data_IF_662904651757
#
_entry.id   IF_662904651757
#
_cell.length_a   1.000
_cell.length_b   1.000
_cell.length_c   1.000
_cell.angle_alpha   90.00
_cell.angle_beta   90.00
_cell.angle_gamma   90.00
#
_symmetry.space_group_name_H-M   'P 1'
#
loop_
_entity.id
_entity.type
_entity.pdbx_description
1 polymer ?
#
# COMPACT_ATOMS: atom_id res chain seq x y z
N UNK A 1 -13.29 -3.72 -4.04
CA UNK A 1 -13.62 -2.73 -2.90
C UNK A 1 -15.14 -2.84 -2.16
N UNK A 2 -15.22 -3.46 -1.11
CA UNK A 2 -16.36 -3.62 0.48
C UNK A 2 -17.20 -2.06 0.25
N UNK A 3 -18.30 -1.91 0.35
CA UNK A 3 -19.17 -0.68 0.96
C UNK A 3 -18.93 -0.41 2.44
N UNK A 4 -18.55 0.23 2.91
CA UNK A 4 -18.44 0.62 4.48
C UNK A 4 -19.71 1.98 5.06
N UNK A 5 -19.99 1.55 6.19
CA UNK A 5 -21.25 1.96 6.89
C UNK A 5 -20.76 2.18 8.38
N UNK A 6 -21.23 2.88 9.23
CA UNK A 6 -20.94 2.87 10.68
C UNK A 6 -21.88 2.06 11.17
N UNK A 7 -21.31 1.71 12.09
CA UNK A 7 -21.83 0.28 13.45
C UNK A 7 -21.71 1.10 14.40
N UNK A 8 -23.08 1.57 15.08
CA UNK A 8 -23.14 1.94 16.32
C UNK A 8 -23.19 1.32 17.58
N UNK A 9 -23.15 0.18 17.36
CA UNK A 9 -22.65 -1.21 18.14
C UNK A 9 -21.52 -1.18 18.61
N UNK A 10 -20.35 -1.44 17.93
CA UNK A 10 -19.03 -1.36 17.82
C UNK A 10 -18.69 0.26 17.83
N UNK A 11 -18.94 1.31 17.73
CA UNK A 11 -18.58 2.25 17.58
C UNK A 11 -17.57 2.45 16.26
N UNK A 12 -17.44 1.27 15.46
CA UNK A 12 -16.77 1.23 13.98
C UNK A 12 -17.67 1.12 12.95
N UNK A 13 -17.02 0.46 11.64
CA UNK A 13 -17.43 0.47 10.75
C UNK A 13 -17.48 -0.61 10.26
N UNK A 14 -18.18 -1.52 9.85
CA UNK A 14 -18.26 -2.51 8.26
C UNK A 14 -18.36 -2.70 7.45
N UNK A 15 -17.89 -3.46 6.37
CA UNK A 15 -17.68 -3.71 5.73
C UNK A 15 -19.01 -4.57 5.11
N UNK A 16 -19.18 -4.56 3.96
CA UNK A 16 -20.65 -5.35 3.34
C UNK A 16 -20.08 -5.38 1.46
N UNK A 17 -20.98 -6.47 1.42
CA UNK A 17 -20.31 -6.63 -0.24
C UNK A 17 -21.36 -6.01 -1.54
N UNK A 18 -22.62 -5.57 -0.96
CA UNK A 18 -23.58 -4.32 -1.75
C UNK A 18 -23.55 -3.05 -0.85
N UNK A 19 -24.54 -2.36 -2.21
CA UNK A 19 -24.65 -1.10 -1.52
C UNK A 19 -26.19 -1.36 -0.47
N UNK A 20 -25.92 -0.56 0.66
CA UNK A 20 -26.40 0.06 2.21
C UNK A 20 -26.99 1.20 2.25
N UNK A 21 -28.19 1.50 2.89
CA UNK A 21 -28.34 2.81 3.01
C UNK A 21 -27.14 3.58 4.29
N UNK A 22 -26.65 4.22 3.92
CA UNK A 22 -25.39 4.95 4.91
C UNK A 22 -24.00 4.43 4.55
N UNK A 23 -24.25 4.20 3.17
CA UNK A 23 -22.50 3.54 2.91
C UNK A 23 -21.55 5.02 2.34
N UNK A 24 -20.54 4.96 2.96
CA UNK A 24 -19.84 5.85 3.40
C UNK A 24 -18.88 5.88 1.80
N UNK A 25 -18.79 7.08 1.15
CA UNK A 25 -18.43 7.34 0.00
C UNK A 25 -16.97 7.56 -0.01
N UNK A 26 -16.35 7.96 1.46
CA UNK A 26 -14.98 7.89 1.41
C UNK A 26 -14.45 6.67 2.62
N UNK A 27 -13.38 6.60 2.72
CA UNK A 27 -13.03 5.34 3.23
C UNK A 27 -12.44 6.18 4.64
N UNK A 28 -13.05 5.63 5.33
CA UNK A 28 -12.98 6.71 7.00
C UNK A 28 -11.25 6.22 7.65
N UNK A 29 -10.64 6.83 8.20
CA UNK A 29 -9.47 6.21 9.29
C UNK A 29 -9.63 6.48 10.76
N UNK A 30 -8.70 5.38 11.09
CA UNK A 30 -9.08 5.06 13.27
C UNK A 30 -8.43 6.74 13.21
N UNK A 31 -9.30 7.12 14.42
CA UNK A 31 -8.25 8.33 15.03
C UNK A 31 -8.24 7.87 16.83
N UNK A 32 -6.67 8.16 17.48
CA UNK A 32 -6.51 7.54 18.66
C UNK A 32 -6.19 8.50 19.21
N UNK A 33 -5.89 8.24 20.87
CA UNK A 33 -6.18 9.50 21.60
C UNK A 33 -4.95 10.74 21.43
N UNK A 34 -3.95 9.95 20.87
CA UNK A 34 -2.92 10.78 20.94
C UNK A 34 -2.90 12.05 19.69
N UNK A 35 -3.92 11.49 18.88
CA UNK A 35 -4.28 12.79 17.85
C UNK A 35 -5.14 13.49 18.41
N UNK A 36 -6.02 13.26 19.48
CA UNK A 36 -7.03 13.94 20.16
C UNK A 36 -6.23 14.76 20.93
N UNK A 37 -5.06 14.23 21.73
CA UNK A 37 -4.19 15.21 22.96
C UNK A 37 -3.65 16.38 21.79
N UNK A 38 -2.83 15.90 20.74
CA UNK A 38 -2.53 16.89 19.63
C UNK A 38 -3.49 17.93 18.95
N UNK A 39 -4.84 17.63 19.32
CA UNK A 39 -5.60 18.56 18.79
C UNK A 39 -6.56 19.34 20.24
N UNK A 40 -5.88 18.98 21.33
CA UNK A 40 -6.03 19.88 22.89
C UNK A 40 -7.63 19.24 23.29
N UNK A 41 -7.85 18.23 22.92
CA UNK A 41 -10.19 18.25 23.29
C UNK A 41 -10.49 17.86 24.18
N UNK A 42 -8.96 17.25 25.19
CA UNK A 42 -9.31 17.23 26.67
C UNK A 42 -9.46 18.72 27.14
N UNK A 43 -8.48 19.91 26.50
CA UNK A 43 -8.78 21.25 27.01
C UNK A 43 -9.79 22.04 26.80
N UNK A 44 -10.64 21.16 25.53
CA UNK A 44 -11.93 21.85 25.55
C UNK A 44 -13.35 21.48 25.99
N UNK A 45 -12.81 20.14 27.08
CA UNK A 45 -14.08 19.61 28.03
C UNK A 45 -14.24 18.26 27.29
N UNK A 46 -13.57 17.69 26.45
CA UNK A 46 -13.99 16.22 26.15
C UNK A 46 -13.35 15.09 26.90
N UNK A 47 -13.30 14.13 27.29
CA UNK A 47 -12.81 13.02 28.13
C UNK A 47 -12.89 11.79 27.55
N UNK A 48 -11.88 10.96 27.59
CA UNK A 48 -11.27 10.38 26.75
C UNK A 48 -10.61 8.89 27.18
N UNK A 49 -10.22 7.67 27.51
CA UNK A 49 -8.90 6.98 28.00
C UNK A 49 -8.33 6.48 27.19
N UNK A 50 -6.93 6.89 27.26
CA UNK A 50 -5.80 6.55 26.40
C UNK A 50 -5.76 5.15 26.17
N UNK A 51 -6.03 4.50 25.09
CA UNK A 51 -6.42 3.29 24.58
C UNK A 51 -5.65 2.66 23.61
N UNK A 52 -5.75 1.41 23.53
CA UNK A 52 -4.89 0.78 22.34
C UNK A 52 -5.74 1.06 21.10
N UNK A 53 -7.03 0.92 21.52
CA UNK A 53 -7.91 1.07 20.47
C UNK A 53 -8.33 2.12 19.74
N UNK A 54 -8.90 2.62 18.89
CA UNK A 54 -9.33 3.73 17.77
C UNK A 54 -10.57 4.40 19.11
N UNK A 55 -10.76 5.67 19.08
CA UNK A 55 -11.77 6.29 19.85
C UNK A 55 -12.74 6.76 18.69
N UNK A 56 -12.60 7.40 17.31
CA UNK A 56 -13.22 7.84 17.07
C UNK A 56 -12.82 7.43 15.38
N UNK A 57 -13.45 8.05 14.78
CA UNK A 57 -13.28 7.83 13.00
C UNK A 57 -12.85 9.29 12.31
N UNK A 58 -12.01 9.33 11.44
CA UNK A 58 -11.59 10.57 10.31
C UNK A 58 -12.15 10.43 9.10
N UNK A 59 -12.94 11.20 8.03
CA UNK A 59 -13.18 11.35 6.55
C UNK A 59 -12.66 12.67 6.75
N UNK A 60 -11.45 12.78 6.04
CA UNK A 60 -11.03 14.38 5.61
C UNK A 60 -10.92 14.71 6.95
N UNK A 61 -11.28 16.04 7.15
CA UNK A 61 -10.95 16.86 8.13
C UNK A 61 -12.46 16.66 9.16
N UNK A 62 -13.59 15.71 8.77
CA UNK A 62 -14.62 15.33 9.72
C UNK A 62 -14.28 14.43 10.37
N UNK A 63 -14.42 14.71 11.60
CA UNK A 63 -14.55 13.61 13.11
C UNK A 63 -15.62 12.77 13.47
N UNK A 64 -15.80 11.63 13.45
CA UNK A 64 -17.19 10.83 13.62
C UNK A 64 -17.05 9.96 15.09
N UNK A 65 -18.15 10.02 15.54
CA UNK A 65 -18.44 8.91 16.72
C UNK A 65 -19.52 8.34 17.09
N UNK A 66 -19.47 7.16 16.41
CA UNK A 66 -20.43 6.32 16.49
C UNK A 66 -21.69 6.79 15.17
N UNK A 67 -21.05 6.99 14.40
CA UNK A 67 -21.66 7.40 13.37
C UNK A 67 -22.18 8.86 13.04
N UNK A 68 -21.71 9.85 13.97
CA UNK A 68 -22.47 11.00 13.91
C UNK A 68 -21.25 11.53 13.99
N UNK A 69 -20.95 12.85 13.08
CA UNK A 69 -20.32 13.57 12.85
C UNK A 69 -20.40 14.45 14.12
N UNK A 70 -18.99 14.77 14.99
CA UNK A 70 -18.93 15.41 16.11
C UNK A 70 -18.29 16.72 16.03
N UNK A 71 -17.08 16.80 15.24
CA UNK A 71 -16.52 18.25 15.22
C UNK A 71 -15.76 18.26 13.29
N UNK A 72 -15.20 19.19 13.15
CA UNK A 72 -14.25 19.44 12.04
C UNK A 72 -13.03 20.30 12.52
N UNK A 73 -11.62 19.63 12.05
CA UNK A 73 -10.49 20.09 12.10
C UNK A 73 -10.27 20.96 11.23
N UNK A 74 -10.02 22.68 11.40
CA UNK A 74 -9.76 23.49 10.23
C UNK A 74 -8.19 24.65 10.34
N UNK A 75 -7.49 24.63 9.57
CA UNK A 75 -6.67 25.87 9.46
C UNK A 75 -5.59 25.50 10.05
N UNK A 76 -5.32 24.12 10.56
CA UNK A 76 -4.13 23.36 10.82
C UNK A 76 -3.02 23.44 9.75
N UNK A 77 -1.54 23.95 10.28
CA UNK A 77 -0.04 23.85 9.75
C UNK A 77 0.78 23.59 10.53
N UNK A 78 1.90 23.37 9.63
CA UNK A 78 3.44 23.09 10.85
C UNK A 78 3.35 24.27 11.44
N UNK A 79 2.65 25.86 11.76
CA UNK A 79 3.40 26.79 12.52
C UNK A 79 1.82 27.00 13.30
N UNK A 80 0.53 26.57 12.99
CA UNK A 80 -0.80 27.40 14.09
C UNK A 80 -1.60 25.70 14.25
N UNK A 81 -2.74 25.82 15.36
CA UNK A 81 -2.65 24.12 15.62
C UNK A 81 -4.55 24.51 14.83
N UNK A 82 -5.10 23.33 14.87
CA UNK A 82 -6.26 23.39 14.37
C UNK A 82 -7.74 24.36 14.80
N UNK A 83 -8.27 24.80 14.41
CA UNK A 83 -9.75 25.29 14.92
C UNK A 83 -10.32 24.15 14.82
N UNK A 84 -11.13 23.81 16.27
CA UNK A 84 -12.01 22.49 16.30
C UNK A 84 -13.57 23.45 16.37
N UNK A 85 -14.06 22.92 15.16
CA UNK A 85 -15.58 23.35 14.91
C UNK A 85 -16.42 22.03 15.51
N UNK A 86 -16.96 22.43 16.62
CA UNK A 86 -17.78 21.16 17.26
C UNK A 86 -19.07 21.43 16.89
N UNK A 87 -19.75 19.97 16.39
CA UNK A 87 -21.49 20.10 15.87
C UNK A 87 -22.07 20.50 17.06
N UNK A 88 -23.17 20.80 17.28
CA UNK A 88 -24.15 21.45 18.35
C UNK A 88 -24.77 20.63 19.21
N UNK A 89 -24.32 20.39 20.41
CA UNK A 89 -24.69 19.61 21.31
C UNK A 89 -22.80 18.65 21.22
N UNK A 90 -22.22 18.65 20.79
CA UNK A 90 -20.59 18.09 20.98
C UNK A 90 -20.03 18.80 21.28
N UNK A 91 -19.86 19.64 22.22
CA UNK A 91 -18.85 20.56 22.97
C UNK A 91 -18.55 20.02 24.33
N UNK A 92 -18.70 18.96 24.85
CA UNK A 92 -18.17 17.78 25.95
C UNK A 92 -18.63 16.47 25.43
N UNK A 93 -17.78 15.74 25.38
CA UNK A 93 -18.47 14.08 24.97
C UNK A 93 -17.03 13.60 26.03
N UNK A 94 -18.10 12.28 26.27
CA UNK A 94 -16.98 11.33 27.12
C UNK A 94 -17.07 9.81 25.79
N UNK A 95 -15.73 9.65 25.54
CA UNK A 95 -15.12 8.54 24.76
C UNK A 95 -15.36 7.40 25.07
N UNK A 96 -15.70 6.21 24.33
CA UNK A 96 -15.82 5.10 24.68
C UNK A 96 -14.77 4.16 23.49
N UNK A 97 -13.73 3.72 23.90
CA UNK A 97 -12.85 3.10 22.52
C UNK A 97 -13.78 2.15 21.71
N UNK A 98 -13.24 2.26 20.46
CA UNK A 98 -13.96 1.53 19.46
C UNK A 98 -14.25 -0.42 19.75
N UNK A 99 -15.25 -1.39 19.93
CA UNK A 99 -14.86 -2.88 19.99
C UNK A 99 -14.59 -2.98 19.12
N UNK A 100 -13.31 -2.98 18.31
CA UNK A 100 -12.52 -3.67 17.77
C UNK A 100 -12.58 -5.32 17.35
N UNK A 101 -12.11 -6.13 18.69
CA UNK A 101 -12.83 -7.68 18.31
C UNK A 101 -13.97 -7.50 17.75
N UNK A 102 -15.22 -7.21 18.49
CA UNK A 102 -16.50 -7.38 17.73
C UNK A 102 -16.57 -6.82 16.27
N UNK A 103 -16.08 -5.98 16.12
CA UNK A 103 -16.06 -5.40 14.73
C UNK A 103 -14.83 -6.26 13.66
N UNK A 104 -14.11 -6.59 13.64
CA UNK A 104 -13.16 -7.63 13.23
C UNK A 104 -14.26 -9.03 13.34
N UNK A 105 -15.00 -9.79 14.31
CA UNK A 105 -15.67 -10.25 13.71
C UNK A 105 -17.30 -10.70 12.96
N UNK A 106 -17.62 -9.04 13.04
CA UNK A 106 -18.08 -8.97 11.99
C UNK A 106 -17.98 -9.05 10.44
N UNK A 107 -16.99 -8.28 10.09
CA UNK A 107 -16.12 -8.44 9.14
C UNK A 107 -15.53 -9.48 8.75
N UNK A 108 -15.36 -10.31 9.07
CA UNK A 108 -14.24 -11.64 8.82
C UNK A 108 -14.07 -12.20 7.62
N UNK A 109 -15.40 -12.88 7.46
CA UNK A 109 -15.73 -13.25 6.31
C UNK A 109 -15.26 -12.58 4.85
N UNK A 110 -15.77 -11.06 4.52
CA UNK A 110 -14.98 -10.42 3.70
C UNK A 110 -13.51 -9.75 3.80
N UNK A 111 -13.14 -9.72 5.36
CA UNK A 111 -11.33 -9.59 4.90
C UNK A 111 -11.15 -10.40 4.48
N UNK A 112 -11.28 -12.36 4.93
CA UNK A 112 -10.77 -13.36 4.15
C UNK A 112 -11.19 -13.43 2.95
N UNK A 113 -11.76 -13.23 2.25
CA UNK A 113 -12.15 -13.08 0.94
C UNK A 113 -10.78 -11.84 0.30
N UNK A 114 -11.48 -10.91 0.64
CA UNK A 114 -10.53 -9.68 0.37
C UNK A 114 -8.78 -10.47 0.27
N UNK A 115 -8.45 -10.86 1.59
CA UNK A 115 -6.85 -11.54 1.52
C UNK A 115 -6.26 -12.61 0.86
N UNK A 116 -7.74 -13.35 0.76
CA UNK A 116 -7.29 -14.79 -0.24
C UNK A 116 -7.27 -14.54 -1.82
N UNK A 117 -7.99 -13.31 -2.12
CA UNK A 117 -7.89 -12.72 -3.57
C UNK A 117 -5.95 -12.07 -3.81
N UNK A 118 -5.89 -11.13 -2.78
CA UNK A 118 -4.79 -11.07 -3.05
C UNK A 118 -3.55 -11.46 -2.70
N UNK A 119 -3.58 -12.85 -1.90
CA UNK A 119 -2.80 -14.30 -1.79
C UNK A 119 -2.78 -14.44 -3.44
N UNK A 120 -3.82 -14.77 -3.31
CA UNK A 120 -3.70 -15.79 -5.15
C UNK A 120 -3.12 -15.09 -5.77
N UNK A 121 -3.24 -13.29 -6.01
CA UNK A 121 -2.68 -12.52 -7.03
C UNK A 121 -0.95 -12.55 -7.26
N UNK A 122 -0.85 -12.93 -5.52
CA UNK A 122 0.86 -12.83 -5.55
C UNK A 122 1.16 -14.09 -5.90
N UNK A 123 1.07 -15.07 -5.49
CA UNK A 123 1.06 -15.96 -5.62
C UNK A 123 1.44 -16.50 -7.46
N UNK A 124 -0.14 -16.29 -8.12
CA UNK A 124 -0.27 -16.48 -9.30
C UNK A 124 0.79 -15.34 -10.22
N UNK A 125 1.06 -14.55 -9.55
CA UNK A 125 2.64 -13.33 -9.98
C UNK A 125 3.74 -14.20 -9.85
N UNK A 126 4.16 -14.16 -8.55
CA UNK A 126 5.31 -15.26 -8.53
C UNK A 126 5.45 -16.16 -9.54
N UNK A 127 4.52 -17.83 -9.14
CA UNK A 127 4.59 -18.34 -10.40
C UNK A 127 5.20 -18.30 -11.54
N UNK A 128 4.12 -16.84 -12.48
CA UNK A 128 4.36 -16.53 -13.55
C UNK A 128 5.85 -16.34 -14.12
N UNK A 129 6.11 -15.03 -13.13
CA UNK A 129 7.42 -14.74 -13.38
C UNK A 129 8.51 -15.20 -13.24
N UNK A 130 8.74 -16.31 -12.40
CA UNK A 130 9.72 -17.49 -11.24
C UNK A 130 10.15 -18.39 -12.43
N UNK A 131 9.42 -18.76 -13.36
CA UNK A 131 9.31 -19.88 -14.41
C UNK A 131 10.57 -19.63 -15.14
N UNK A 132 11.13 -20.81 -16.06
CA UNK A 132 11.35 -20.26 -17.44
C UNK A 132 10.08 -19.32 -18.49
N UNK A 133 10.58 -18.32 -18.93
CA UNK A 133 9.94 -18.61 -20.37
C UNK A 133 9.15 -19.34 -20.80
N UNK A 134 7.90 -19.40 -21.27
CA UNK A 134 7.05 -20.93 -21.67
C UNK A 134 6.70 -20.03 -22.83
N UNK A 135 7.16 -21.52 -23.92
CA UNK A 135 6.44 -20.98 -25.24
C UNK A 135 5.14 -21.30 -25.51
N UNK A 136 4.29 -20.79 -26.12
CA UNK A 136 3.19 -20.31 -26.58
C UNK A 136 2.96 -21.01 -28.20
N UNK A 137 3.64 -21.67 -28.49
CA UNK A 137 3.88 -22.00 -29.67
C UNK A 137 3.07 -23.69 -29.86
N UNK A 138 1.69 -23.39 -30.23
CA UNK A 138 1.02 -25.06 -30.59
C UNK A 138 0.43 -25.43 -29.05
N UNK A 139 0.21 -24.94 -28.11
CA UNK A 139 -0.30 -25.29 -26.82
C UNK A 139 -1.44 -25.45 -26.31
N UNK A 140 -1.96 -24.41 -27.33
CA UNK A 140 -3.98 -24.61 -27.08
C UNK A 140 -4.68 -25.98 -28.33
N UNK A 141 -5.82 -25.98 -27.83
CA UNK A 141 -5.95 -27.53 -29.02
C UNK A 141 -6.21 -27.11 -30.08
N UNK A 142 -6.50 -25.79 -30.54
CA UNK A 142 -6.62 -25.22 -32.10
C UNK A 142 -4.86 -25.52 -32.37
N UNK A 143 -3.67 -25.44 -31.97
CA UNK A 143 -2.07 -25.68 -32.34
C UNK A 143 -1.75 -24.53 -32.98
N UNK A 144 -2.49 -23.18 -32.26
CA UNK A 144 -1.84 -21.96 -32.76
C UNK A 144 -0.51 -21.93 -32.42
N UNK A 145 0.18 -21.23 -33.48
CA UNK A 145 1.12 -20.24 -32.83
C UNK A 145 1.33 -18.52 -32.19
N UNK A 146 0.59 -18.68 -31.06
CA UNK A 146 0.28 -17.73 -30.76
C UNK A 146 1.12 -16.06 -30.31
N UNK A 147 2.49 -16.68 -30.33
CA UNK A 147 3.80 -15.84 -30.87
C UNK A 147 3.73 -15.30 -31.77
N UNK A 148 3.81 -15.79 -33.05
CA UNK A 148 3.66 -15.58 -34.39
C UNK A 148 2.48 -14.28 -34.96
N UNK A 149 1.33 -14.75 -33.95
CA UNK A 149 0.08 -13.85 -34.21
C UNK A 149 0.20 -12.25 -33.33
N UNK A 150 0.10 -12.59 -32.27
CA UNK A 150 1.10 -11.16 -30.87
C UNK A 150 1.91 -10.30 -31.69
N UNK A 151 3.24 -10.85 -33.10
CA UNK A 151 3.56 -10.01 -33.37
C UNK A 151 3.38 -9.63 -34.46
N UNK A 152 1.77 -10.09 -35.37
CA UNK A 152 2.02 -9.82 -36.48
C UNK A 152 0.82 -8.43 -36.36
N UNK A 153 -0.31 -8.94 -34.62
CA UNK A 153 -1.07 -7.61 -34.54
C UNK A 153 0.10 -6.81 -34.24
N UNK A 154 0.68 -7.05 -33.37
CA UNK A 154 1.86 -5.63 -32.84
C UNK A 154 2.36 -4.19 -34.04
N UNK A 155 2.58 -5.56 -35.28
CA UNK A 155 3.41 -4.69 -36.74
C UNK A 155 2.05 -4.01 -37.14
N UNK A 156 0.94 -4.57 -37.05
CA UNK A 156 -0.54 -3.88 -37.50
C UNK A 156 -1.08 -2.40 -36.66
N UNK A 157 -0.90 -2.83 -34.91
CA UNK A 157 -1.76 -1.63 -34.53
C UNK A 157 -0.51 -0.73 -34.12
N UNK A 158 0.87 -1.21 -34.24
CA UNK A 158 1.94 -0.29 -33.32
C UNK A 158 2.40 -0.62 -31.84
N UNK A 159 1.13 -1.70 -31.04
CA UNK A 159 1.04 -1.43 -29.86
C UNK A 159 1.71 -2.94 -29.44
N UNK A 160 2.44 -2.79 -28.65
CA UNK A 160 2.76 -3.91 -27.84
C UNK A 160 1.33 -4.83 -27.04
N UNK A 161 1.50 -6.14 -27.83
CA UNK A 161 0.55 -7.26 -27.60
C UNK A 161 1.12 -8.51 -26.62
N UNK A 162 0.06 -8.32 -25.31
CA UNK A 162 0.01 -9.29 -24.77
C UNK A 162 -0.84 -11.03 -24.96
N UNK A 163 -0.25 -11.70 -24.87
CA UNK A 163 -0.63 -13.48 -24.79
C UNK A 163 -1.34 -13.57 -23.32
N UNK A 164 -2.65 -13.46 -23.49
CA UNK A 164 -3.30 -13.84 -22.23
C UNK A 164 -3.79 -14.82 -22.21
N UNK A 165 -3.77 -15.98 -20.72
CA UNK A 165 -4.64 -17.08 -20.79
C UNK A 165 -5.97 -17.02 -20.01
N UNK A 166 -7.22 -16.98 -20.77
CA UNK A 166 -8.49 -16.90 -20.65
C UNK A 166 -8.61 -18.22 -19.75
N UNK A 167 -8.92 -19.41 -20.34
CA UNK A 167 -8.77 -20.95 -19.49
C UNK A 167 -7.94 -21.57 -19.79
N UNK A 168 -8.35 -23.08 -19.03
CA UNK A 168 -7.66 -24.49 -19.39
C UNK A 168 -6.48 -24.34 -20.77
N UNK A 169 -7.62 -24.05 -21.47
CA UNK A 169 -6.67 -24.09 -22.91
C UNK A 169 -6.78 -22.96 -24.10
N UNK A 170 -7.56 -22.24 -23.44
CA UNK A 170 -7.33 -20.89 -24.73
C UNK A 170 -6.63 -19.66 -24.27
N UNK A 171 -6.06 -19.06 -25.16
CA UNK A 171 -5.77 -17.61 -25.29
C UNK A 171 -6.50 -16.79 -26.01
N UNK A 172 -5.91 -15.25 -25.42
CA UNK A 172 -6.26 -14.32 -26.40
C UNK A 172 -5.10 -13.50 -26.93
N UNK A 173 -4.92 -12.96 -27.39
CA UNK A 173 -4.07 -11.42 -27.87
C UNK A 173 -4.78 -9.92 -27.67
N UNK A 174 -3.91 -9.38 -26.56
CA UNK A 174 -4.80 -8.21 -26.21
C UNK A 174 -3.39 -7.07 -25.94
N UNK A 175 -4.13 -5.38 -26.32
CA UNK A 175 -3.32 -4.88 -25.71
C UNK A 175 -2.17 -5.00 -24.55
N UNK A 176 -0.75 -4.98 -24.49
CA UNK A 176 -0.03 -4.93 -22.81
C UNK A 176 -1.25 -4.16 -22.12
N UNK A 177 -1.00 -3.19 -22.35
CA UNK A 177 -1.58 -1.96 -21.54
C UNK A 177 -2.73 -1.97 -20.74
N UNK A 178 -3.53 -3.29 -21.92
CA UNK A 178 -5.28 -3.13 -21.64
C UNK A 178 -4.92 -4.73 -20.48
N UNK A 179 -3.87 -5.58 -20.81
CA UNK A 179 -4.04 -6.46 -19.63
C UNK A 179 -3.22 -6.44 -18.11
N UNK A 180 -2.56 -5.20 -18.32
CA UNK A 180 -1.65 -5.06 -17.21
C UNK A 180 -3.06 -4.30 -16.34
N UNK A 181 -3.99 -3.18 -17.18
CA UNK A 181 -4.54 -2.78 -16.28
C UNK A 181 -6.04 -3.84 -15.73
N UNK A 182 -6.22 -4.59 -16.45
CA UNK A 182 -7.24 -5.22 -16.15
C UNK A 182 -6.62 -6.63 -14.86
N UNK A 183 -5.36 -7.25 -14.98
CA UNK A 183 -4.79 -7.62 -13.77
C UNK A 183 -4.87 -9.03 -14.33
N UNK A 184 -5.37 -9.16 -15.81
CA UNK A 184 -4.70 -10.55 -16.97
C UNK A 184 -3.86 -11.11 -16.77
N UNK A 185 -3.35 -12.69 -16.48
CA UNK A 185 -2.57 -13.19 -16.18
C UNK A 185 -1.56 -13.07 -18.13
N UNK A 186 -0.22 -12.93 -18.13
CA UNK A 186 0.41 -12.84 -19.07
C UNK A 186 0.73 -14.23 -19.42
N UNK A 187 0.84 -14.79 -20.64
CA UNK A 187 1.54 -15.72 -20.81
C UNK A 187 3.41 -15.41 -21.42
N UNK A 188 3.66 -15.72 -21.07
CA UNK A 188 5.15 -16.01 -21.96
C UNK A 188 5.69 -14.33 -20.68
N UNK A 189 5.73 -14.25 -19.58
CA UNK A 189 6.20 -13.34 -18.84
C UNK A 189 8.03 -14.18 -18.89
N UNK A 190 8.81 -12.59 -18.82
CA UNK A 190 9.99 -12.70 -19.23
C UNK A 190 10.64 -13.03 -17.83
N UNK A 191 11.10 -14.41 -17.36
CA UNK A 191 11.73 -14.35 -15.84
C UNK A 191 12.38 -13.97 -15.54
N UNK A 192 12.07 -13.27 -13.85
CA UNK A 192 12.61 -12.29 -13.00
C UNK A 192 13.74 -12.84 -12.40
N UNK A 193 15.01 -12.43 -12.32
CA UNK A 193 16.25 -12.16 -11.27
C UNK A 193 16.08 -12.32 -10.27
N UNK A 194 15.26 -11.32 -9.54
CA UNK A 194 14.94 -10.88 -8.21
C UNK A 194 13.47 -10.86 -8.00
N UNK A 195 12.52 -11.07 -6.96
CA UNK A 195 11.41 -10.72 -6.25
C UNK A 195 11.38 -9.86 -4.77
N UNK A 196 10.95 -8.74 -4.91
CA UNK A 196 11.16 -7.86 -4.02
C UNK A 196 9.45 -7.68 -3.52
N UNK A 197 9.87 -6.91 -1.94
CA UNK A 197 8.66 -6.54 -1.33
C UNK A 197 9.07 -4.96 -1.23
N UNK A 198 8.50 -4.34 -1.54
CA UNK A 198 8.95 -2.60 -1.48
C UNK A 198 8.48 -2.33 0.19
N UNK A 199 9.08 -1.92 0.93
CA UNK A 199 8.69 -1.46 2.33
C UNK A 199 9.22 0.10 2.31
N UNK A 200 8.50 0.97 3.02
CA UNK A 200 8.51 2.66 3.24
C UNK A 200 8.51 3.06 4.20
N UNK A 201 8.14 1.97 5.25
CA UNK A 201 7.69 2.22 6.83
C UNK A 201 6.15 2.72 6.71
N UNK A 202 5.20 2.52 6.01
CA UNK A 202 4.08 2.95 5.78
C UNK A 202 3.14 1.68 5.94
N UNK A 203 1.99 2.21 6.13
CA UNK A 203 1.05 0.93 6.95
C UNK A 203 0.59 0.05 5.64
N UNK A 204 0.23 0.56 4.34
CA UNK A 204 0.22 -0.16 3.06
C UNK A 204 1.47 -0.96 2.93
N UNK A 205 2.45 -0.57 2.66
CA UNK A 205 3.76 -1.60 2.63
C UNK A 205 4.14 -3.02 3.12
N UNK A 206 3.53 -2.42 4.51
CA UNK A 206 3.42 -3.78 5.67
C UNK A 206 2.37 -4.43 5.50
N UNK A 207 1.38 -4.23 5.26
CA UNK A 207 0.44 -5.11 4.85
C UNK A 207 0.68 -5.78 3.53
N UNK A 208 1.65 -5.05 2.52
CA UNK A 208 1.77 -5.98 1.07
C UNK A 208 2.89 -7.08 1.92
N UNK A 209 4.01 -6.34 2.59
CA UNK A 209 4.81 -7.37 3.48
C UNK A 209 4.61 -8.96 3.94
N UNK A 210 3.33 -8.20 4.52
CA UNK A 210 2.94 -9.46 5.22
C UNK A 210 2.25 -11.00 4.17
N UNK A 211 1.33 -9.83 3.41
CA UNK A 211 0.63 -10.58 2.41
C UNK A 211 2.18 -11.40 1.78
N UNK A 212 3.26 -10.99 1.28
CA UNK A 212 4.27 -11.54 0.55
C UNK A 212 5.16 -12.88 1.69
N UNK A 213 4.95 -12.79 2.75
CA UNK A 213 5.27 -13.94 3.96
C UNK A 213 4.79 -15.04 3.76
N UNK A 214 3.39 -15.09 3.09
CA UNK A 214 2.49 -16.14 3.66
C UNK A 214 2.04 -16.53 1.88
N UNK A 215 2.35 -16.01 0.70
CA UNK A 215 1.77 -16.53 -0.41
C UNK A 215 3.24 -17.06 -1.37
N UNK A 216 4.47 -16.49 -0.61
CA UNK A 216 5.66 -16.91 -1.51
C UNK A 216 6.30 -17.23 -0.22
N UNK A 217 7.17 -18.28 -0.14
CA UNK A 217 8.80 -18.92 0.06
C UNK A 217 9.06 -17.91 0.62
N UNK A 218 9.42 -17.76 1.51
CA UNK A 218 10.99 -16.88 2.13
C UNK A 218 11.87 -16.41 1.62
N UNK A 219 12.66 -17.41 1.24
CA UNK A 219 13.44 -17.84 0.54
C UNK A 219 13.93 -17.09 -0.68
N UNK A 220 12.93 -16.64 -1.47
CA UNK A 220 12.40 -16.51 -2.82
C UNK A 220 12.17 -14.97 -3.33
N UNK A 221 12.15 -14.28 -1.87
CA UNK A 221 11.65 -12.86 -2.19
C UNK A 221 12.62 -11.74 -0.70
N UNK A 222 13.03 -10.93 -1.45
CA UNK A 222 13.79 -9.99 -0.26
C UNK A 222 13.05 -8.59 0.01
N UNK A 223 12.79 -8.34 1.12
CA UNK A 223 12.35 -6.93 1.70
C UNK A 223 13.25 -5.80 1.30
N UNK A 224 12.88 -4.96 0.35
CA UNK A 224 13.90 -3.66 0.07
C UNK A 224 13.56 -2.35 0.67
N UNK A 225 14.05 -1.69 1.78
CA UNK A 225 13.45 -0.14 2.11
C UNK A 225 14.41 0.54 1.73
N UNK A 226 14.24 2.03 1.48
CA UNK A 226 14.94 2.88 0.79
C UNK A 226 15.53 4.17 1.71
N UNK A 227 16.22 4.28 2.31
CA UNK A 227 16.77 5.01 3.11
C UNK A 227 17.07 5.93 2.52
N UNK A 228 16.26 7.53 2.35
CA UNK A 228 16.56 8.41 1.92
C UNK A 228 17.62 9.22 2.26
N UNK A 229 18.24 8.72 4.14
CA UNK A 229 18.86 9.61 5.11
C UNK A 229 18.22 10.90 5.69
N UNK A 230 17.42 10.90 5.47
CA UNK A 230 16.29 11.76 5.68
C UNK A 230 15.19 11.60 6.69
N UNK A 231 15.16 9.99 6.94
CA UNK A 231 13.54 9.51 7.36
C UNK A 231 13.26 10.06 8.60
N UNK A 232 12.01 10.10 8.78
CA UNK A 232 11.70 10.71 10.42
C UNK A 232 11.83 9.10 11.17
N UNK A 233 12.78 9.71 12.71
CA UNK A 233 13.09 8.90 13.74
C UNK A 233 12.39 7.56 13.77
N UNK A 234 10.67 8.01 14.21
CA UNK A 234 10.12 6.71 13.63
C UNK A 234 9.64 5.60 12.56
N UNK A 235 10.15 6.45 11.74
CA UNK A 235 10.26 5.44 10.52
C UNK A 235 11.23 4.41 10.38
N UNK A 236 12.68 5.01 11.00
CA UNK A 236 13.83 4.36 11.02
C UNK A 236 13.71 2.91 12.25
N UNK A 237 12.67 2.97 13.55
CA UNK A 237 12.57 2.35 14.64
C UNK A 237 11.74 1.86 14.27
N UNK A 238 10.79 1.86 13.51
CA UNK A 238 9.38 1.08 12.74
C UNK A 238 10.22 0.23 11.81
N UNK A 239 11.09 0.36 11.15
CA UNK A 239 11.94 -0.79 10.04
C UNK A 239 12.47 -1.87 10.94
N UNK A 240 13.16 -1.13 11.90
CA UNK A 240 14.58 -2.20 12.84
C UNK A 240 13.40 -3.54 13.50
N UNK A 241 12.33 -2.96 14.00
CA UNK A 241 10.57 -3.59 14.54
C UNK A 241 10.25 -4.58 13.67
N UNK A 242 10.20 -4.15 12.69
CA UNK A 242 9.84 -4.63 11.45
C UNK A 242 10.45 -5.99 11.59
N UNK A 243 12.01 -5.37 10.69
CA UNK A 243 12.71 -6.55 10.49
C UNK A 243 13.21 -7.49 11.73
N UNK A 244 13.45 -7.36 12.70
CA UNK A 244 13.45 -8.27 13.75
C UNK A 244 12.28 -9.12 14.10
N UNK A 245 10.68 -8.72 13.99
CA UNK A 245 9.92 -9.36 13.88
C UNK A 245 9.52 -10.74 12.69
N UNK A 246 9.71 -9.98 11.51
CA UNK A 246 10.22 -11.25 10.33
C UNK A 246 11.10 -11.61 10.64
N UNK A 247 12.29 -11.73 11.18
CA UNK A 247 12.84 -12.22 11.14
C UNK A 247 13.31 -13.81 11.76
N UNK A 248 12.82 -13.28 12.75
CA UNK A 248 11.94 -14.49 14.32
C UNK A 248 10.95 -15.57 13.45
N UNK A 249 10.18 -15.08 12.56
CA UNK A 249 9.14 -15.54 12.10
C UNK A 249 9.85 -16.39 10.55
N UNK A 250 10.62 -15.87 9.79
CA UNK A 250 11.28 -16.08 8.80
C UNK A 250 12.74 -15.62 9.10
N UNK A 251 13.56 -16.74 8.99
CA UNK A 251 14.76 -16.79 9.52
C UNK A 251 16.07 -16.14 7.92
N UNK A 252 15.20 -16.82 7.06
CA UNK A 252 15.78 -16.99 5.25
C UNK A 252 15.37 -15.38 4.84
N UNK A 253 14.78 -14.63 4.92
CA UNK A 253 13.94 -13.76 4.44
C UNK A 253 15.20 -12.27 4.92
N UNK A 254 15.56 -12.54 3.37
CA UNK A 254 16.40 -10.99 3.13
C UNK A 254 15.98 -9.53 3.26
N UNK A 255 16.28 -8.69 3.98
CA UNK A 255 16.07 -7.01 4.19
C UNK A 255 17.33 -6.50 3.66
N UNK A 256 17.42 -5.88 3.06
CA UNK A 256 18.46 -5.20 2.46
C UNK A 256 17.57 -3.67 2.25
N UNK A 257 18.88 -2.59 2.55
CA UNK A 257 18.56 -1.38 2.82
C UNK A 257 19.53 -0.58 1.23
N UNK A 258 18.52 0.14 0.74
CA UNK A 258 18.84 1.37 -0.47
C UNK A 258 19.32 2.70 0.11
N UNK A 259 20.77 3.03 0.27
CA UNK A 259 20.50 4.57 0.94
C UNK A 259 22.31 4.98 -0.17
N UNK A 260 21.64 6.15 -0.35
CA UNK A 260 22.88 7.28 -0.93
C UNK A 260 23.79 7.08 -0.73
N UNK A 261 25.28 7.08 -0.57
CA UNK A 261 26.64 7.12 0.34
C UNK A 261 26.61 8.62 0.30
N UNK A 262 26.06 9.48 0.00
CA UNK A 262 26.60 10.91 0.24
C UNK A 262 25.18 11.64 0.50
N UNK A 263 25.48 12.34 1.75
CA UNK A 263 24.39 12.95 2.52
C UNK A 263 23.81 13.95 1.93
N UNK A 264 22.01 13.94 1.97
CA UNK A 264 21.11 14.51 0.95
C UNK A 264 21.52 16.34 1.60
N UNK A 265 22.21 16.38 2.76
CA UNK A 265 22.06 18.05 2.74
C UNK A 265 23.39 18.48 1.63
N UNK A 266 24.03 17.92 1.62
CA UNK A 266 24.90 18.13 0.71
C UNK A 266 24.64 18.33 -0.79
N UNK A 267 23.16 17.57 -1.13
CA UNK A 267 22.43 17.72 -2.07
C UNK A 267 21.65 19.07 -2.41
N UNK A 268 21.30 19.43 -0.76
CA UNK A 268 20.26 20.95 -0.86
C UNK A 268 21.26 22.26 -0.83
N UNK A 269 22.44 21.90 -1.19
CA UNK A 269 23.45 22.85 -0.54
C UNK A 269 23.92 23.23 -1.93
N UNK A 270 24.11 21.83 -3.26
CA UNK A 270 24.20 22.13 -4.23
C UNK A 270 23.40 22.12 -5.59
N UNK A 271 21.83 21.71 -4.96
CA UNK A 271 21.10 22.18 -6.05
C UNK A 271 19.83 23.00 -5.79
N UNK A 272 19.57 22.49 -3.89
CA UNK A 272 18.74 23.89 -3.31
C UNK A 272 17.59 22.52 -2.66
N UNK A 273 16.44 23.09 -1.99
CA UNK A 273 15.61 22.25 -1.32
C UNK A 273 14.31 21.34 -2.35
N UNK A 274 14.08 20.40 -2.31
CA UNK A 274 13.46 19.34 -3.51
C UNK A 274 12.06 20.32 -3.32
N UNK A 275 11.26 20.44 -4.36
CA UNK A 275 10.05 21.36 -4.28
C UNK A 275 8.86 20.14 -5.41
N UNK A 276 7.82 20.56 -5.25
CA UNK A 276 6.82 19.60 -6.19
C UNK A 276 7.08 19.56 -7.52
N UNK A 277 7.79 20.42 -8.22
CA UNK A 277 8.10 21.00 -9.41
C UNK A 277 9.40 19.99 -9.90
N UNK A 278 10.06 20.67 -8.98
CA UNK A 278 11.74 19.89 -8.86
C UNK A 278 12.51 18.66 -7.73
N UNK A 279 11.90 17.69 -8.36
CA UNK A 279 11.58 16.15 -7.49
C UNK A 279 12.76 16.09 -7.50
N UNK A 280 13.93 16.46 -7.46
CA UNK A 280 15.13 15.65 -7.69
C UNK A 280 15.46 13.93 -6.36
N UNK A 281 15.38 15.02 -5.54
CA UNK A 281 15.30 13.40 -4.04
C UNK A 281 14.72 12.55 -4.96
N UNK A 282 13.54 12.40 -5.09
CA UNK A 282 13.35 10.76 -6.19
C UNK A 282 14.28 10.22 -6.58
N UNK A 283 14.82 11.09 -7.52
CA UNK A 283 15.58 10.07 -8.67
C UNK A 283 17.31 9.96 -7.67
N UNK A 284 17.57 10.74 -6.76
CA UNK A 284 18.94 10.66 -6.58
C UNK A 284 19.05 10.05 -5.02
N UNK A 285 17.81 9.89 -4.38
CA UNK A 285 18.00 9.44 -2.77
C UNK A 285 16.82 8.24 -3.01
N UNK A 286 16.41 7.88 -3.76
CA UNK A 286 15.62 6.23 -4.03
C UNK A 286 15.57 5.85 -4.93
N UNK A 287 15.33 6.18 -6.05
CA UNK A 287 15.94 5.64 -7.30
C UNK A 287 17.40 4.77 -7.48
N UNK A 288 18.34 6.15 -7.42
CA UNK A 288 19.18 5.73 -7.94
C UNK A 288 20.39 4.68 -6.88
N UNK A 289 19.88 4.94 -5.69
CA UNK A 289 20.51 3.57 -4.76
C UNK A 289 20.12 2.30 -5.03
N UNK A 290 18.83 2.57 -4.96
CA UNK A 290 18.03 0.85 -5.22
C UNK A 290 18.55 0.39 -6.47
N UNK A 291 18.78 1.31 -7.37
CA UNK A 291 19.43 0.62 -8.72
C UNK A 291 20.78 0.17 -9.08
N UNK A 292 21.35 0.47 -7.82
CA UNK A 292 22.98 0.57 -7.59
C UNK A 292 22.94 -1.05 -6.54
N UNK A 293 21.75 -1.32 -5.69
CA UNK A 293 21.53 -2.33 -4.96
C UNK A 293 21.68 -3.46 -5.86
N UNK A 294 20.77 -3.12 -6.75
CA UNK A 294 19.73 -4.28 -8.05
C UNK A 294 20.98 -5.04 -9.21
N UNK A 295 21.77 -4.42 -9.05
CA UNK A 295 23.00 -5.03 -10.05
C UNK A 295 22.98 -6.47 -10.00
N UNK A 296 23.24 -7.01 -11.02
CA UNK A 296 24.03 -8.70 -10.69
C UNK A 296 25.35 -8.42 -10.72
N UNK A 297 25.70 -9.78 -9.99
CA UNK A 297 27.31 -10.11 -9.68
C UNK A 297 27.80 -9.76 -10.98
N UNK A 298 27.62 -10.16 -12.29
CA UNK A 298 28.29 -9.49 -13.72
C UNK A 298 27.94 -7.72 -13.85
N UNK A 299 27.94 -6.89 -12.89
CA UNK A 299 27.39 -5.86 -12.65
C UNK A 299 26.48 -5.31 -14.10
N UNK A 300 25.22 -6.33 -14.49
CA UNK A 300 24.06 -6.27 -15.02
C UNK A 300 23.29 -5.60 -14.73
N UNK A 301 22.17 -4.66 -14.87
CA UNK A 301 21.05 -4.97 -14.18
C UNK A 301 19.89 -6.05 -14.25
N UNK A 302 19.39 -5.80 -12.68
CA UNK A 302 18.60 -7.38 -12.83
C UNK A 302 17.25 -6.52 -13.38
N UNK A 303 16.76 -8.26 -13.63
CA UNK A 303 15.45 -8.01 -13.64
C UNK A 303 14.55 -8.22 -12.82
N UNK A 304 14.01 -7.18 -12.01
CA UNK A 304 13.31 -7.11 -10.96
C UNK A 304 11.46 -7.12 -11.08
N UNK A 305 10.88 -8.16 -10.31
CA UNK A 305 9.15 -7.54 -10.09
C UNK A 305 8.79 -7.26 -8.52
N UNK A 306 8.43 -6.24 -8.46
CA UNK A 306 8.21 -5.59 -6.93
C UNK A 306 6.80 -5.29 -6.80
N UNK A 307 6.36 -6.28 -5.49
CA UNK A 307 5.18 -6.11 -4.91
C UNK A 307 5.42 -4.71 -4.11
N UNK A 308 4.14 -3.69 -4.28
CA UNK A 308 4.32 -2.39 -4.03
C UNK A 308 2.51 -2.28 -3.07
N UNK A 309 2.71 -1.08 -2.00
CA UNK A 309 1.41 -1.51 -1.56
C UNK A 309 0.75 0.37 -2.24
N UNK A 310 1.11 0.42 -3.59
CA UNK A 310 0.47 1.57 -4.13
C UNK A 310 -1.37 1.18 -4.05
N UNK A 311 -2.40 2.12 -3.65
CA UNK A 311 -3.84 2.11 -3.65
C UNK A 311 -4.36 2.89 -4.82
N UNK A 312 -5.44 2.71 -5.56
CA UNK A 312 -5.83 3.97 -6.01
C UNK A 312 -6.77 4.82 -5.80
N UNK A 313 -7.07 4.76 -4.23
CA UNK A 313 -7.53 6.16 -3.70
C UNK A 313 -6.77 7.01 -3.39
N UNK A 314 -5.51 6.71 -3.38
CA UNK A 314 -4.13 7.73 -2.62
C UNK A 314 -4.45 8.76 -3.38
N UNK A 315 -4.37 8.95 -4.68
CA UNK A 315 -4.75 9.73 -5.71
C UNK A 315 -5.24 9.57 -7.63
N UNK A 316 -5.84 10.72 -7.96
CA UNK A 316 -6.44 10.16 -9.39
C UNK A 316 -4.79 10.03 -10.18
N UNK A 317 -3.64 10.16 -9.93
CA UNK A 317 -2.56 9.37 -11.08
C UNK A 317 -2.71 8.42 -10.61
N UNK A 318 -3.11 7.76 -9.02
CA UNK A 318 -2.61 6.16 -8.95
C UNK A 318 -3.85 5.07 -9.40
N UNK A 319 -5.12 5.79 -9.30
CA UNK A 319 -6.48 5.18 -9.89
C UNK A 319 -5.84 4.78 -11.69
N UNK A 320 -5.17 5.86 -12.03
CA UNK A 320 -5.12 4.73 -13.62
C UNK A 320 -4.09 4.22 -13.77
N UNK A 321 -3.85 3.34 -12.65
CA UNK A 321 -2.69 2.26 -12.42
C UNK A 321 -3.34 1.01 -12.82
N UNK A 322 -2.71 0.24 -13.22
CA UNK A 322 -2.26 -1.67 -13.48
C UNK A 322 -1.89 -2.33 -12.29
N UNK A 323 -3.21 -3.08 -12.36
CA UNK A 323 -2.23 -4.32 -11.59
C UNK A 323 -0.74 -4.51 -11.34
N UNK A 324 -0.27 -4.85 -12.63
CA UNK A 324 0.72 -4.86 -12.85
C UNK A 324 0.97 -4.24 -14.13
N UNK A 325 2.24 -3.66 -13.60
CA UNK A 325 2.90 -2.47 -15.07
C UNK A 325 4.04 -2.26 -14.99
N UNK A 326 4.75 -1.40 -15.35
CA UNK A 326 6.58 -1.73 -16.17
C UNK A 326 6.14 -0.33 -14.83
N UNK A 327 7.77 -0.19 -14.64
CA UNK A 327 8.36 0.93 -13.78
C UNK A 327 8.74 1.97 -14.39
N UNK A 328 7.89 3.15 -14.60
CA UNK A 328 8.30 4.54 -14.86
C UNK A 328 9.76 4.91 -15.52
N UNK A 329 10.39 4.37 -14.55
CA UNK A 329 11.68 4.95 -14.98
C UNK A 329 12.88 3.89 -15.11
N UNK A 330 12.23 2.60 -15.51
CA UNK A 330 13.14 1.72 -15.46
C UNK A 330 12.18 0.50 -16.27
N UNK A 331 13.06 -0.16 -17.53
CA UNK A 331 12.27 -1.04 -18.21
C UNK A 331 12.48 -2.82 -17.62
N UNK A 332 13.80 -2.66 -16.49
CA UNK A 332 13.90 -4.01 -15.98
C UNK A 332 13.04 -4.23 -14.71
N UNK A 333 12.20 -3.22 -14.26
CA UNK A 333 11.55 -3.42 -13.04
C UNK A 333 9.81 -3.87 -13.58
N UNK A 334 8.98 -4.23 -12.87
CA UNK A 334 7.79 -4.59 -13.44
C UNK A 334 7.53 -4.49 -11.39
N UNK A 335 6.46 -3.70 -11.74
CA UNK A 335 5.55 -3.30 -10.16
C UNK A 335 4.28 -4.47 -10.09
N UNK A 336 4.00 -4.89 -9.36
CA UNK A 336 2.86 -5.73 -8.71
C UNK A 336 2.13 -5.03 -7.81
N UNK A 337 0.81 -5.26 -7.49
CA UNK A 337 0.28 -3.86 -6.76
C UNK A 337 -0.86 -4.82 -6.44
N UNK A 338 -1.10 -6.03 -5.40
CA UNK A 338 -2.12 -6.93 -4.69
C UNK A 338 -3.09 -6.19 -4.34
N UNK A 339 -2.96 -4.81 -3.00
CA UNK A 339 -3.88 -3.69 -2.66
C UNK A 339 -4.39 -3.23 -3.90
N UNK A 340 -3.70 -2.52 -4.66
CA UNK A 340 -4.10 -1.64 -5.57
C UNK A 340 -5.59 -1.05 -5.31
N UNK A 341 -6.56 -1.87 -5.17
CA UNK A 341 -8.40 -1.29 -5.00
C UNK A 341 -8.83 -1.73 -3.71
N UNK A 342 -7.67 -1.83 -2.64
CA UNK A 342 -8.23 -2.00 -1.23
C UNK A 342 -8.46 -0.40 -0.88
N UNK A 343 -9.60 0.19 -0.20
CA UNK A 343 -9.96 1.15 0.77
C UNK A 343 -8.54 1.28 2.26
N UNK A 344 -8.47 2.52 2.69
CA UNK A 344 -7.88 2.62 4.19
C UNK A 344 -8.20 1.84 4.99
N UNK A 345 -9.91 1.86 5.07
CA UNK A 345 -10.30 0.58 5.99
C UNK A 345 -10.23 -0.53 6.18
N UNK A 346 -9.61 -1.02 5.17
CA UNK A 346 -8.93 -2.67 4.82
C UNK A 346 -7.53 -2.97 5.17
N UNK A 347 -7.01 -1.51 4.83
CA UNK A 347 -5.54 -2.01 5.18
C UNK A 347 -6.12 -1.99 7.17
N UNK A 348 -7.01 -0.89 7.42
CA UNK A 348 -6.42 -0.97 9.05
C UNK A 348 -7.45 -2.23 9.41
N UNK A 349 -7.49 -2.58 9.18
CA UNK A 349 -8.39 -4.15 9.77
C UNK A 349 -7.12 -5.18 9.44
N UNK A 350 -6.38 -5.20 8.96
CA UNK A 350 -5.69 -6.20 8.41
C UNK A 350 -4.04 -6.14 9.15
N UNK A 351 -4.21 -4.51 9.68
CA UNK A 351 -2.98 -3.86 10.75
C UNK A 351 -3.89 -4.22 11.84
N UNK A 352 -5.06 -4.34 12.21
CA UNK A 352 -5.45 -4.81 13.71
C UNK A 352 -5.37 -6.15 14.30
N UNK A 353 -5.40 -7.14 13.08
CA UNK A 353 -5.40 -8.72 13.02
C UNK A 353 -3.59 -8.97 13.32
N UNK A 354 -2.98 -8.31 13.01
CA UNK A 354 -1.45 -8.32 12.89
C UNK A 354 -0.60 -7.98 14.44
N UNK A 355 -0.16 -8.26 15.23
CA UNK A 355 -0.04 -7.87 16.34
C UNK A 355 1.02 -6.83 16.66
N UNK A 356 2.36 -6.61 15.63
CA UNK A 356 3.05 -5.70 16.10
C UNK A 356 2.97 -4.21 14.98
N UNK A 357 1.81 -4.44 14.46
CA UNK A 357 2.32 -3.13 13.29
C UNK A 357 0.80 -2.24 13.88
N UNK A 358 0.36 -2.19 14.62
CA UNK A 358 -0.90 -1.49 14.95
C UNK A 358 -0.18 -0.24 15.63
N UNK A 359 0.48 -0.37 16.97
CA UNK A 359 0.89 0.72 18.04
C UNK A 359 2.59 1.19 17.20
N UNK A 360 3.08 1.25 16.06
CA UNK A 360 3.65 1.42 15.54
C UNK A 360 3.16 2.30 13.92
N UNK A 361 2.16 2.44 13.44
CA UNK A 361 1.62 3.30 12.84
C UNK A 361 1.00 4.90 14.07
N UNK A 362 0.79 4.34 14.42
CA UNK A 362 0.18 5.59 15.46
C UNK A 362 1.43 6.61 15.64
N UNK A 363 1.11 8.37 15.23
CA UNK A 363 1.90 8.96 15.64
C UNK A 363 1.90 9.47 17.06
N UNK A 364 3.57 9.30 17.44
CA UNK A 364 3.71 9.03 19.11
C UNK A 364 4.63 10.36 18.94
N UNK A 365 4.15 11.04 19.81
CA UNK A 365 4.59 12.85 20.54
C UNK A 365 4.46 13.37 19.51
N UNK A 366 4.27 14.95 19.85
CA UNK A 366 4.39 16.34 19.68
C UNK A 366 4.56 16.83 18.38
N UNK A 367 4.67 15.74 17.18
CA UNK A 367 4.82 15.80 15.81
C UNK A 367 4.00 16.01 15.02
N UNK A 368 3.35 17.54 15.41
CA UNK A 368 1.94 17.97 14.84
C UNK A 368 2.28 18.22 13.13
N UNK A 369 3.18 17.55 12.63
CA UNK A 369 3.28 17.71 10.91
C UNK A 369 2.30 16.51 10.61
N UNK A 370 2.57 15.60 10.74
CA UNK A 370 1.68 13.84 11.24
C UNK A 370 0.48 14.20 10.88
N UNK A 371 -0.14 14.83 11.36
CA UNK A 371 -1.52 14.80 12.09
C UNK A 371 -2.01 15.72 9.96
N UNK A 372 -1.86 16.77 9.40
CA UNK A 372 -1.36 17.61 8.29
C UNK A 372 -0.80 16.47 7.03
N UNK A 373 -0.45 15.42 7.28
CA UNK A 373 0.26 14.92 6.32
C UNK A 373 -0.21 13.63 5.86
N UNK A 374 -1.20 13.10 6.78
CA UNK A 374 -2.25 11.89 6.92
C UNK A 374 -2.60 11.88 5.75
N UNK A 375 -2.60 12.62 4.95
CA UNK A 375 -3.58 12.79 3.58
C UNK A 375 -2.58 12.24 2.53
N UNK A 376 -1.41 12.10 2.95
CA UNK A 376 -0.53 12.17 1.44
C UNK A 376 0.26 10.01 2.17
N UNK A 377 -0.50 9.84 2.80
CA UNK A 377 0.27 8.36 3.35
C UNK A 377 -1.19 7.29 2.49
#
# INVERSE_FOLDING_TARGET
MYKITWDKETGGVLLHSRIVDGTLGVSPRPVFFEELDLLHLNDLGWTYPHSEFPLLWAVNKQYWYRGEMVFEAKGANIYDDATIIFQPGKERLTLEPVNVPLMLERTKEYMFLLESEALEFIHETYEQYAGARKSVKNVAANQLDYEALAQRAEKRTKTKMAIVKEDCDSFDIVPLTEAEKQGKRIYQATKIDRFLASFSGGKDSQVVLDLCTRAIPSTDFEVIYSDTGYELPPSLTLYDEVQKYYKELYPDLKFSTARNHENVLNYWDKIGTPSNDHRWCCAVMKTAPLYRLLKTKDNKQARVLTFDGVRAEESTRRSSYGRIGKGVKHDTVINARPILNWSSVEIFFVHMEIPLTYKSCIPTGNDKSRLFDMSIW
#
